data_IF_914311518795
#
_entry.id   IF_914311518795
#
_cell.length_a   1.000
_cell.length_b   1.000
_cell.length_c   1.000
_cell.angle_alpha   90.00
_cell.angle_beta   90.00
_cell.angle_gamma   90.00
#
_symmetry.space_group_name_H-M   'P 1'
#
loop_
_entity.id
_entity.type
_entity.pdbx_description
1 polymer ?
#
# COMPACT_ATOMS: atom_id res chain seq x y z
N UNK A 1 25.79 1.99 12.12
CA UNK A 1 24.05 1.33 12.22
C UNK A 1 22.89 2.06 12.65
N UNK A 2 22.27 2.10 11.94
CA UNK A 2 20.81 2.42 11.55
C UNK A 2 20.42 2.13 13.55
N UNK A 3 19.70 2.99 14.34
CA UNK A 3 19.70 2.71 15.56
C UNK A 3 17.81 2.85 15.66
N UNK A 4 16.90 1.98 15.83
CA UNK A 4 15.85 1.79 16.37
C UNK A 4 15.54 2.41 17.79
N UNK A 5 14.50 3.51 17.60
CA UNK A 5 13.74 4.68 18.25
C UNK A 5 12.19 4.26 18.64
N UNK A 6 11.57 4.97 19.14
CA UNK A 6 10.22 5.27 19.39
C UNK A 6 9.28 4.60 18.42
N UNK A 7 8.15 3.54 19.22
CA UNK A 7 7.23 3.43 18.21
C UNK A 7 6.19 4.75 17.63
N UNK A 8 6.58 4.81 16.32
CA UNK A 8 5.68 6.07 15.71
C UNK A 8 4.23 5.31 15.36
N UNK A 9 4.19 4.22 15.19
CA UNK A 9 2.78 4.11 14.34
C UNK A 9 2.43 2.16 14.71
N UNK A 10 1.24 1.77 14.65
CA UNK A 10 1.21 0.23 14.81
C UNK A 10 -0.01 0.07 13.74
N UNK A 11 -0.02 -0.49 13.43
CA UNK A 11 -1.47 -1.48 12.37
C UNK A 11 -1.43 -2.95 12.83
N UNK A 12 -2.67 -3.42 11.89
CA UNK A 12 -2.73 -4.77 12.08
C UNK A 12 -1.57 -5.93 11.96
N UNK A 13 -0.61 -5.61 11.08
CA UNK A 13 0.27 -6.26 10.75
C UNK A 13 2.10 -5.71 10.86
N UNK A 14 1.73 -4.69 10.56
CA UNK A 14 3.00 -3.78 10.77
C UNK A 14 3.01 -2.93 11.63
N UNK A 15 4.16 -2.68 12.06
CA UNK A 15 4.59 -1.50 13.46
C UNK A 15 5.62 -0.15 12.40
N UNK A 16 5.65 0.89 13.07
CA UNK A 16 6.68 1.41 12.29
C UNK A 16 7.20 2.41 13.79
N UNK A 17 8.84 2.49 13.34
CA UNK A 17 9.61 3.25 14.56
C UNK A 17 10.42 4.24 13.64
N UNK A 18 10.50 5.26 14.48
CA UNK A 18 11.65 6.27 14.46
C UNK A 18 13.09 5.77 14.31
N UNK A 19 14.04 5.80 13.84
CA UNK A 19 15.53 5.38 13.90
C UNK A 19 16.06 6.71 14.43
N UNK A 20 17.52 6.60 14.62
CA UNK A 20 18.99 7.87 14.71
C UNK A 20 18.64 8.45 13.45
N UNK A 21 18.07 8.00 12.12
CA UNK A 21 18.31 9.05 10.68
C UNK A 21 16.90 9.64 10.66
N UNK A 22 16.13 10.79 10.79
CA UNK A 22 15.40 11.24 10.73
C UNK A 22 13.91 11.32 9.07
N UNK A 23 15.37 10.71 8.20
CA UNK A 23 14.53 10.60 7.15
C UNK A 23 14.37 8.88 6.77
N UNK A 24 14.60 8.01 7.42
CA UNK A 24 14.46 6.40 7.99
C UNK A 24 13.41 6.43 8.89
N UNK A 25 12.68 4.77 8.58
CA UNK A 25 11.86 4.45 9.70
C UNK A 25 12.32 3.09 9.56
N UNK A 26 11.76 1.99 10.72
CA UNK A 26 11.81 0.85 10.35
C UNK A 26 10.33 0.35 10.21
N UNK A 27 9.94 -0.58 9.20
CA UNK A 27 9.09 -1.35 9.03
C UNK A 27 8.97 -2.98 9.76
N UNK A 28 8.48 -2.93 11.17
CA UNK A 28 8.79 -4.41 11.45
C UNK A 28 7.39 -5.21 10.84
N UNK A 29 7.47 -6.15 10.72
CA UNK A 29 6.31 -7.14 9.98
C UNK A 29 6.09 -8.22 11.11
N UNK A 30 4.73 -7.86 11.72
CA UNK A 30 4.24 -8.60 12.64
C UNK A 30 3.72 -9.93 12.56
N UNK A 31 3.70 -10.89 13.25
CA UNK A 31 2.91 -12.23 13.03
C UNK A 31 1.67 -12.19 13.34
N UNK A 32 0.74 -11.25 13.97
CA UNK A 32 -0.56 -11.03 14.30
C UNK A 32 -0.98 -11.26 12.67
N UNK A 33 -2.63 -11.88 13.28
CA UNK A 33 -3.32 -11.44 11.57
C UNK A 33 -4.74 -11.71 12.43
N UNK A 34 -5.21 -10.44 11.94
CA UNK A 34 -6.46 -10.06 12.48
C UNK A 34 -7.43 -10.20 11.63
N UNK A 35 -9.05 -10.85 11.86
CA UNK A 35 -10.28 -11.59 10.88
C UNK A 35 -11.36 -10.31 11.64
N UNK A 36 -12.00 -10.06 10.80
CA UNK A 36 -13.60 -9.29 11.21
C UNK A 36 -13.28 -7.94 12.08
N UNK A 37 -12.73 -7.33 11.21
CA UNK A 37 -12.32 -5.96 11.24
C UNK A 37 -11.29 -5.81 12.64
N UNK A 38 -10.57 -7.08 12.91
CA UNK A 38 -9.60 -6.71 14.14
C UNK A 38 -10.39 -7.49 15.23
N UNK A 39 -11.49 -7.81 15.50
CA UNK A 39 -12.33 -8.77 16.68
C UNK A 39 -11.51 -10.18 17.10
N UNK A 40 -10.74 -10.64 15.78
CA UNK A 40 -10.15 -11.90 16.17
C UNK A 40 -8.63 -11.89 15.77
N UNK A 41 -7.87 -11.79 16.96
CA UNK A 41 -6.07 -11.92 16.46
C UNK A 41 -5.56 -12.96 16.88
N UNK A 42 -5.33 -13.71 15.95
CA UNK A 42 -4.48 -15.23 15.88
C UNK A 42 -2.68 -14.89 15.60
N UNK A 43 -1.95 -15.64 16.35
CA UNK A 43 -0.62 -15.35 15.81
C UNK A 43 -0.04 -16.59 15.14
N UNK A 44 0.21 -16.26 13.70
CA UNK A 44 1.04 -17.37 12.88
C UNK A 44 2.43 -17.03 12.68
N UNK A 45 3.28 -18.15 13.16
CA UNK A 45 4.58 -17.60 13.45
C UNK A 45 5.49 -17.80 11.93
N UNK A 46 5.90 -16.66 12.05
CA UNK A 46 6.62 -16.68 10.94
C UNK A 46 5.91 -16.00 9.38
N UNK A 47 5.24 -15.67 10.21
CA UNK A 47 4.02 -14.50 8.94
C UNK A 47 4.71 -13.30 8.54
N UNK A 48 5.34 -12.75 9.61
CA UNK A 48 6.09 -11.66 9.63
C UNK A 48 7.20 -11.35 8.87
N UNK A 49 8.10 -12.52 8.66
CA UNK A 49 9.18 -12.72 7.89
C UNK A 49 9.28 -13.05 6.89
N UNK A 50 7.70 -13.81 5.91
CA UNK A 50 7.24 -14.27 4.64
C UNK A 50 6.75 -12.98 4.37
N UNK A 51 6.06 -11.86 4.99
CA UNK A 51 5.15 -10.88 4.21
C UNK A 51 6.71 -9.62 4.13
N UNK A 52 7.38 -9.69 4.89
CA UNK A 52 8.46 -9.07 4.73
C UNK A 52 9.64 -9.05 3.64
N UNK A 53 10.08 -10.29 3.67
CA UNK A 53 10.76 -10.88 2.02
C UNK A 53 9.67 -10.59 0.84
N UNK A 54 8.65 -11.07 0.87
CA UNK A 54 7.65 -10.67 -0.45
C UNK A 54 7.34 -9.24 -0.74
N UNK A 55 7.01 -8.59 0.29
CA UNK A 55 7.03 -7.01 0.26
C UNK A 55 8.54 -6.40 -0.38
N UNK A 56 9.75 -6.76 0.44
CA UNK A 56 10.92 -6.38 0.02
C UNK A 56 11.39 -6.66 -2.07
N UNK A 57 10.47 -7.96 -2.10
CA UNK A 57 11.19 -8.86 -3.22
C UNK A 57 10.17 -8.34 -4.65
N UNK A 58 8.55 -7.35 -4.21
CA UNK A 58 7.54 -6.65 -5.06
C UNK A 58 8.35 -5.23 -5.28
N UNK A 59 8.92 -4.62 -4.00
CA UNK A 59 9.39 -3.16 -3.96
C UNK A 59 10.76 -3.22 -4.93
N UNK A 60 11.75 -4.06 -4.71
CA UNK A 60 12.81 -4.10 -5.31
C UNK A 60 12.18 -4.02 -6.92
N UNK A 61 11.33 -5.36 -7.17
CA UNK A 61 11.02 -5.65 -8.84
C UNK A 61 10.16 -4.25 -9.08
N UNK A 62 9.77 -3.62 -8.53
CA UNK A 62 8.97 -2.29 -9.21
C UNK A 62 10.14 -1.18 -8.95
N UNK A 63 10.85 -1.22 -8.41
CA UNK A 63 11.64 0.17 -8.59
C UNK A 63 12.78 -0.25 -9.72
N UNK A 64 13.04 -1.80 -10.10
CA UNK A 64 13.72 -2.30 -11.09
C UNK A 64 12.83 -1.83 -12.81
N UNK A 65 11.45 -1.52 -12.59
CA UNK A 65 10.54 -1.72 -13.59
C UNK A 65 10.63 0.28 -13.49
N UNK A 66 11.03 0.86 -13.16
CA UNK A 66 10.94 2.16 -12.91
C UNK A 66 9.90 3.01 -12.21
N UNK A 67 9.10 1.95 -11.00
CA UNK A 67 8.32 2.56 -10.31
C UNK A 67 9.14 3.17 -8.64
N UNK A 68 9.23 4.23 -8.28
CA UNK A 68 10.06 4.90 -7.40
C UNK A 68 8.66 4.24 -6.11
N UNK A 69 9.58 3.97 -5.03
CA UNK A 69 8.84 3.24 -3.88
C UNK A 69 9.40 3.54 -2.37
N UNK A 70 9.27 3.71 -1.30
CA UNK A 70 10.32 4.22 -0.19
C UNK A 70 10.86 2.93 0.55
N UNK A 71 10.80 1.69 0.01
CA UNK A 71 11.85 0.73 0.58
C UNK A 71 12.58 1.01 0.13
N UNK A 72 13.80 0.64 1.15
CA UNK A 72 15.33 0.67 0.80
C UNK A 72 16.20 -0.31 1.16
N UNK A 73 16.09 -1.07 1.88
CA UNK A 73 16.82 -2.31 2.22
C UNK A 73 16.14 -3.57 2.99
N UNK A 74 16.50 -4.50 3.19
CA UNK A 74 15.32 -5.82 4.42
C UNK A 74 17.21 -5.49 5.35
N UNK A 75 16.53 -4.99 6.79
CA UNK A 75 17.80 -4.88 7.89
C UNK A 75 17.48 -6.24 8.60
N UNK A 76 16.07 -7.02 8.93
CA UNK A 76 16.00 -8.43 9.65
C UNK A 76 14.96 -9.19 8.82
N UNK A 77 15.33 -10.68 9.19
CA UNK A 77 14.43 -11.43 8.56
C UNK A 77 12.53 -10.69 8.40
N UNK A 78 12.18 -9.89 9.37
CA UNK A 78 10.93 -9.48 9.37
C UNK A 78 10.81 -8.12 9.49
N UNK A 79 11.71 -7.25 9.15
CA UNK A 79 11.87 -6.06 9.11
C UNK A 79 12.62 -5.02 7.94
N UNK A 80 12.08 -3.75 7.59
CA UNK A 80 12.71 -3.39 6.64
C UNK A 80 13.05 -1.77 6.72
N UNK A 81 13.86 -1.36 6.36
CA UNK A 81 14.10 0.49 6.51
C UNK A 81 13.64 0.44 5.21
N UNK A 82 12.92 1.81 5.34
CA UNK A 82 12.03 2.51 4.71
C UNK A 82 12.08 4.24 4.54
N UNK A 83 11.98 4.82 3.51
CA UNK A 83 12.05 6.18 3.71
C UNK A 83 10.95 6.34 4.41
N UNK A 84 11.31 7.91 5.42
CA UNK A 84 10.40 8.54 6.34
C UNK A 84 9.41 9.92 5.25
N UNK A 85 8.34 9.34 4.59
CA UNK A 85 7.75 10.07 3.82
C UNK A 85 6.66 10.41 4.57
N UNK A 86 5.61 11.66 3.65
CA UNK A 86 4.26 11.82 3.91
C UNK A 86 3.31 11.06 3.26
N UNK A 87 1.91 10.77 4.22
CA UNK A 87 1.12 9.66 3.54
C UNK A 87 0.16 10.64 3.39
N UNK A 88 -0.97 10.42 2.17
CA UNK A 88 -1.90 10.86 1.91
C UNK A 88 -2.93 9.91 2.06
N UNK A 89 -4.13 10.29 2.91
CA UNK A 89 -4.97 9.58 3.60
C UNK A 89 -6.06 8.85 2.06
N UNK A 90 -5.37 8.69 1.38
CA UNK A 90 -6.05 7.72 0.29
C UNK A 90 -5.75 6.99 -0.13
N UNK A 91 -6.72 5.28 -0.40
CA UNK A 91 -6.11 4.37 -0.90
C UNK A 91 -6.23 4.29 -2.57
N UNK A 92 -5.05 3.87 -3.26
CA UNK A 92 -5.08 3.81 -4.65
C UNK A 92 -5.46 2.16 -5.10
N UNK A 93 -6.86 2.11 -5.53
CA UNK A 93 -7.28 0.30 -6.34
C UNK A 93 -7.12 0.45 -7.58
N UNK A 94 -7.02 -0.60 -7.94
CA UNK A 94 -7.06 -1.03 -9.58
C UNK A 94 -7.48 -2.68 -9.38
N UNK A 95 -8.71 -2.74 -10.13
CA UNK A 95 -9.26 -4.62 -10.32
C UNK A 95 -9.04 -4.67 -11.80
N UNK A 96 -8.87 -5.11 -11.78
CA UNK A 96 -8.60 -6.26 -13.26
C UNK A 96 -9.60 -7.36 -13.65
N UNK A 97 -10.70 -7.83 -11.75
CA UNK A 97 -11.38 -8.96 -11.78
C UNK A 97 -12.41 -8.46 -10.56
N UNK A 98 -13.52 -8.42 -10.74
CA UNK A 98 -14.54 -8.46 -10.26
C UNK A 98 -14.73 -9.12 -8.66
N UNK A 99 -13.87 -8.55 -7.49
CA UNK A 99 -14.17 -9.44 -6.65
C UNK A 99 -14.45 -8.35 -4.90
N UNK A 100 -14.68 -8.75 -4.30
CA UNK A 100 -15.23 -8.01 -3.01
C UNK A 100 -16.58 -6.86 -2.62
N UNK A 101 -16.46 -5.93 -2.51
CA UNK A 101 -16.77 -4.77 -2.20
C UNK A 101 -17.64 -4.28 -3.57
N UNK A 102 -16.50 -4.47 -4.74
CA UNK A 102 -17.09 -3.94 -6.15
C UNK A 102 -18.41 -4.81 -6.50
N UNK A 103 -18.27 -6.12 -6.18
CA UNK A 103 -19.15 -6.71 -6.56
C UNK A 103 -20.62 -6.53 -5.81
N UNK A 104 -20.94 -6.20 -4.66
CA UNK A 104 -21.48 -5.93 -4.09
C UNK A 104 -22.63 -4.45 -4.32
N UNK A 105 -21.17 -3.68 -4.23
CA UNK A 105 -22.02 -2.08 -4.91
C UNK A 105 -22.38 -2.15 -6.05
N UNK A 106 -22.07 -2.65 -7.03
CA UNK A 106 -22.92 -2.71 -8.48
C UNK A 106 -23.34 -4.16 -8.98
N UNK A 107 -23.69 -5.05 -8.18
CA UNK A 107 -24.30 -6.36 -8.61
C UNK A 107 -23.69 -7.21 -9.53
N UNK A 108 -22.54 -7.30 -9.52
CA UNK A 108 -21.27 -7.95 -10.11
C UNK A 108 -20.95 -9.25 -10.15
N UNK A 109 -21.00 -10.29 -11.11
CA UNK A 109 -20.87 -11.72 -10.81
C UNK A 109 -19.19 -11.70 -10.69
N UNK A 110 -19.06 -12.40 -8.99
CA UNK A 110 -17.60 -12.38 -8.91
C UNK A 110 -16.39 -13.06 -9.89
N UNK A 111 -15.69 -12.61 -10.08
CA UNK A 111 -13.88 -13.03 -11.15
C UNK A 111 -14.71 -12.76 -12.50
N UNK A 112 -15.74 -11.70 -12.71
CA UNK A 112 -15.59 -10.73 -13.66
C UNK A 112 -15.17 -10.23 -14.07
N UNK A 113 -13.96 -10.38 -15.59
CA UNK A 113 -12.96 -9.73 -16.27
C UNK A 113 -13.33 -8.04 -16.15
N UNK A 114 -12.25 -6.93 -15.56
CA UNK A 114 -13.12 -5.46 -15.94
C UNK A 114 -11.91 -5.25 -17.42
N UNK A 115 -12.13 -4.87 -17.81
CA UNK A 115 -11.52 -4.25 -19.54
C UNK A 115 -12.12 -3.19 -20.16
N UNK A 116 -11.89 -2.19 -19.99
CA UNK A 116 -10.36 -2.05 -19.08
C UNK A 116 -10.10 -1.89 -17.54
N UNK A 117 -9.40 -2.48 -16.81
CA UNK A 117 -9.05 -2.40 -15.38
C UNK A 117 -10.01 -1.42 -14.77
N UNK A 118 -10.34 -1.34 -13.91
CA UNK A 118 -11.45 -0.22 -13.04
C UNK A 118 -10.28 0.45 -11.94
N UNK A 119 -10.07 1.74 -12.36
CA UNK A 119 -9.73 2.33 -11.15
C UNK A 119 -10.67 2.85 -9.76
N UNK A 120 -10.06 3.03 -7.88
CA UNK A 120 -11.09 3.95 -7.77
C UNK A 120 -10.22 4.37 -6.40
N UNK A 121 -10.81 5.38 -5.79
CA UNK A 121 -9.88 5.84 -4.44
C UNK A 121 -10.92 5.95 -3.47
N UNK A 122 -10.26 5.15 -2.57
CA UNK A 122 -10.89 5.27 -0.71
C UNK A 122 -10.04 6.07 0.12
N UNK A 123 -11.11 7.12 0.72
CA UNK A 123 -10.65 7.87 2.24
C UNK A 123 -10.12 6.63 3.23
N UNK A 124 -9.00 6.58 3.56
CA UNK A 124 -8.53 5.59 4.43
C UNK A 124 -8.65 5.99 5.90
N UNK A 125 -9.79 5.84 6.17
CA UNK A 125 -10.30 5.99 7.91
C UNK A 125 -11.16 4.69 8.07
N UNK A 126 -10.41 3.84 9.26
CA UNK A 126 -11.08 2.13 9.44
C UNK A 126 -12.55 2.76 10.01
N UNK A 127 -12.59 4.15 10.58
CA UNK A 127 -13.92 4.35 11.42
C UNK A 127 -15.47 4.22 10.72
N UNK A 128 -14.55 5.13 9.43
CA UNK A 128 -15.85 5.25 8.08
C UNK A 128 -15.82 4.09 7.28
N UNK A 129 -15.33 3.00 8.00
CA UNK A 129 -14.97 1.94 6.69
C UNK A 129 -14.51 2.09 5.37
N UNK A 130 -13.37 3.14 5.48
CA UNK A 130 -12.58 3.08 4.12
C UNK A 130 -13.48 3.31 3.02
N UNK A 131 -14.43 4.98 3.05
CA UNK A 131 -15.67 5.14 2.07
C UNK A 131 -15.11 5.13 0.60
N UNK A 132 -15.57 4.90 -0.70
CA UNK A 132 -15.54 5.07 -1.89
C UNK A 132 -15.52 6.70 -2.09
N UNK A 133 -14.41 7.73 -2.78
CA UNK A 133 -13.89 8.62 -2.85
C UNK A 133 -13.94 9.18 -4.73
N UNK A 134 -14.23 10.38 -4.84
CA UNK A 134 -13.62 10.81 -6.09
C UNK A 134 -12.67 11.84 -6.03
N UNK A 135 -12.06 12.61 -7.09
CA UNK A 135 -11.12 13.58 -7.30
C UNK A 135 -11.55 14.75 -6.73
N UNK A 136 -12.99 15.11 -6.91
CA UNK A 136 -13.64 15.83 -7.06
C UNK A 136 -13.98 16.33 -4.84
N UNK A 137 -13.75 14.94 -3.87
CA UNK A 137 -13.87 15.37 -2.94
C UNK A 137 -12.15 15.09 -2.29
N UNK A 138 -11.38 14.70 -2.98
CA UNK A 138 -9.86 14.54 -2.56
C UNK A 138 -9.67 15.99 -2.71
N UNK A 139 -9.99 16.79 -3.87
CA UNK A 139 -9.73 18.61 -4.56
C UNK A 139 -10.20 19.46 -2.57
N UNK A 140 -11.75 18.90 -2.94
CA UNK A 140 -12.85 19.59 -1.95
C UNK A 140 -12.46 19.80 -0.73
N UNK A 141 -11.80 18.46 -0.27
CA UNK A 141 -11.38 18.81 1.38
C UNK A 141 -9.71 18.62 1.56
N UNK A 142 -8.78 18.71 0.53
CA UNK A 142 -7.93 19.83 0.51
C UNK A 142 -6.70 18.60 0.60
N UNK A 143 -7.06 16.91 0.46
CA UNK A 143 -6.20 15.88 1.02
C UNK A 143 -5.27 15.99 0.07
N UNK A 144 -5.52 15.92 -1.55
CA UNK A 144 -4.42 16.07 -2.40
C UNK A 144 -4.81 17.79 -3.41
N UNK A 145 -3.77 17.69 -4.34
CA UNK A 145 -4.02 18.79 -5.32
C UNK A 145 -3.87 17.98 -6.78
N UNK A 146 -5.01 18.57 -7.89
CA UNK A 146 -4.60 17.76 -8.74
C UNK A 146 -3.83 17.29 -9.71
N UNK A 147 -2.58 17.47 -9.24
CA UNK A 147 -0.81 16.92 -9.89
C UNK A 147 -1.32 15.61 -9.09
N UNK A 148 -1.19 15.58 -7.70
CA UNK A 148 -0.79 14.35 -6.78
C UNK A 148 -1.94 13.72 -7.41
N UNK A 149 -3.29 13.72 -7.23
CA UNK A 149 -4.07 12.93 -8.59
C UNK A 149 -3.97 12.58 -9.49
N UNK A 150 -3.21 13.09 -10.55
CA UNK A 150 -3.12 12.40 -11.90
C UNK A 150 -1.70 11.42 -11.83
N UNK A 151 -0.90 11.81 -10.39
CA UNK A 151 0.55 10.91 -10.94
C UNK A 151 0.33 9.77 -9.49
N UNK A 152 -0.76 9.86 -8.64
CA UNK A 152 -1.88 8.50 -7.88
C UNK A 152 -2.26 7.46 -9.16
N UNK A 153 -2.46 8.24 -10.22
CA UNK A 153 -3.34 7.21 -11.13
C UNK A 153 -2.68 6.78 -11.53
N UNK A 154 -1.66 7.65 -12.36
CA UNK A 154 -0.26 7.24 -13.17
C UNK A 154 0.36 6.23 -12.92
N UNK A 155 0.88 6.41 -11.75
CA UNK A 155 1.75 5.36 -11.10
C UNK A 155 0.57 3.48 -10.40
N UNK A 156 -0.45 3.88 -10.07
CA UNK A 156 -1.11 2.96 -10.03
C UNK A 156 -1.39 2.07 -10.59
N UNK A 157 -1.68 2.90 -12.01
CA UNK A 157 -1.82 1.88 -13.51
C UNK A 157 -0.42 1.37 -13.79
N UNK A 158 0.41 1.90 -13.95
CA UNK A 158 2.03 1.47 -14.29
C UNK A 158 1.97 0.05 -13.13
N UNK A 159 2.06 0.30 -11.92
CA UNK A 159 2.49 -0.56 -10.71
C UNK A 159 1.36 -2.11 -11.27
N UNK A 160 0.03 -1.70 -11.40
CA UNK A 160 -0.76 -2.49 -11.72
C UNK A 160 -0.23 -3.68 -12.87
N UNK A 161 0.04 -2.83 -14.25
CA UNK A 161 0.57 -3.70 -15.19
C UNK A 161 2.08 -4.05 -15.25
N UNK A 162 2.61 -4.05 -14.25
CA UNK A 162 3.89 -4.71 -13.67
C UNK A 162 3.71 -5.64 -13.53
N UNK A 163 2.94 -5.33 -12.52
CA UNK A 163 2.48 -6.89 -11.52
C UNK A 163 1.88 -7.46 -12.16
N UNK A 164 0.81 -7.45 -13.48
CA UNK A 164 0.00 -8.66 -14.04
C UNK A 164 0.87 -9.03 -14.40
N UNK A 165 1.77 -9.08 -14.85
CA UNK A 165 3.20 -9.76 -15.63
C UNK A 165 3.66 -10.28 -14.79
N UNK A 166 4.33 -9.67 -13.53
CA UNK A 166 4.95 -10.62 -12.62
C UNK A 166 4.22 -11.90 -12.34
N UNK A 167 3.09 -11.66 -11.72
CA UNK A 167 2.33 -13.25 -11.20
C UNK A 167 1.92 -13.62 -12.38
N UNK A 168 1.63 -13.55 -13.89
CA UNK A 168 1.24 -13.97 -15.11
C UNK A 168 2.56 -15.01 -14.86
N UNK A 169 3.57 -14.29 -15.10
CA UNK A 169 4.88 -15.15 -15.19
C UNK A 169 5.05 -16.52 -13.76
N UNK A 170 4.14 -16.08 -13.50
CA UNK A 170 4.26 -17.53 -11.90
C UNK A 170 3.19 -18.13 -12.18
N UNK A 171 2.74 -17.99 -13.60
CA UNK A 171 1.01 -19.04 -13.54
C UNK A 171 -0.29 -18.45 -12.52
N UNK A 172 0.01 -16.96 -11.65
CA UNK A 172 -1.17 -16.27 -10.92
C UNK A 172 -1.74 -15.54 -12.06
N UNK A 173 -3.21 -15.19 -11.14
CA UNK A 173 -3.66 -14.04 -11.51
C UNK A 173 -4.10 -12.77 -10.96
N UNK A 174 -3.66 -11.77 -10.96
CA UNK A 174 -3.43 -10.66 -10.22
C UNK A 174 -5.32 -10.13 -10.43
N UNK A 175 -5.96 -9.93 -9.05
CA UNK A 175 -7.50 -9.76 -9.34
C UNK A 175 -7.38 -8.84 -9.00
N UNK A 176 -6.30 -7.73 -8.28
CA UNK A 176 -6.50 -6.08 -8.09
C UNK A 176 -5.25 -5.95 -7.13
N UNK A 177 -5.14 -4.69 -7.22
CA UNK A 177 -3.93 -4.15 -6.30
C UNK A 177 -4.17 -2.75 -5.68
N UNK A 178 -3.78 -2.96 -4.34
CA UNK A 178 -4.15 -1.71 -3.54
C UNK A 178 -2.81 -1.15 -2.92
N UNK A 179 -2.82 0.38 -2.79
CA UNK A 179 -1.52 0.52 -2.10
C UNK A 179 -2.25 2.64 -1.54
N UNK A 180 -1.59 2.68 -0.79
CA UNK A 180 -1.58 4.44 -0.11
C UNK A 180 -0.72 5.20 -0.98
N UNK A 181 -0.66 6.14 -1.22
CA UNK A 181 0.68 6.73 -2.11
C UNK A 181 1.10 7.65 -1.07
N UNK A 182 2.44 7.56 -1.17
CA UNK A 182 3.41 8.65 -0.65
C UNK A 182 4.09 9.73 -0.69
N UNK A 183 4.61 10.75 -0.62
CA UNK A 183 5.03 11.58 -1.21
C UNK A 183 6.18 12.34 -0.08
N UNK A 184 7.54 12.56 -0.84
CA UNK A 184 8.66 13.05 0.04
C UNK A 184 7.93 14.40 0.78
N UNK A 185 8.41 14.51 1.72
CA UNK A 185 8.28 16.08 2.66
C UNK A 185 8.98 16.98 1.16
N UNK A 186 8.50 18.13 1.85
CA UNK A 186 8.59 19.32 1.22
C UNK A 186 9.92 20.03 2.28
N UNK A 187 10.80 20.18 1.80
CA UNK A 187 12.06 20.48 2.27
C UNK A 187 11.58 22.26 1.84
N UNK A 188 11.26 22.56 2.72
CA UNK A 188 11.05 24.36 3.01
C UNK A 188 12.52 24.82 2.99
N UNK A 189 13.57 25.34 1.90
CA UNK A 189 14.44 25.96 2.04
C UNK A 189 14.23 27.38 2.18
N UNK A 190 14.15 27.92 3.31
CA UNK A 190 13.75 29.27 3.59
C UNK A 190 15.01 30.08 3.64
#
# INVERSE_FOLDING_TARGET
MLERKELLKTGKAKALYTTSDASKLIMEYRDDTSAFDGKKIEQIAGKGTVNNRFNSFIMEHLSKEGVANHHLEESAPNESIVMSLEMFPIECVVRNFAAGSICKRLGLEEASVMDPPIFEFFYKDDDLGDPLINDCHITSFGWANEEDIEEMKKLTLQTNDILVKLFDSADLILVAVSYTHLRAHETHND
#
